data_IF_121573269798
#
_entry.id   IF_121573269798
#
_cell.length_a   1.000
_cell.length_b   1.000
_cell.length_c   1.000
_cell.angle_alpha   90.00
_cell.angle_beta   90.00
_cell.angle_gamma   90.00
#
_symmetry.space_group_name_H-M   'P 1'
#
loop_
_entity.id
_entity.type
_entity.pdbx_description
1 polymer ?
#
# COMPACT_ATOMS: atom_id res chain seq x y z
N UNK A 1 -26.61 -2.88 78.39
CA UNK A 1 -26.89 -1.64 79.31
C UNK A 1 -26.05 -0.50 79.39
N UNK A 2 -27.08 0.90 79.49
CA UNK A 2 -27.15 1.90 78.27
C UNK A 2 -26.53 3.02 79.03
N UNK A 3 -26.20 3.90 77.91
CA UNK A 3 -27.12 5.42 78.12
C UNK A 3 -27.18 6.38 76.58
N UNK A 4 -28.42 6.42 75.94
CA UNK A 4 -29.57 6.95 76.13
C UNK A 4 -29.37 8.44 75.91
N UNK A 5 -30.05 8.94 75.49
CA UNK A 5 -30.26 10.39 74.64
C UNK A 5 -30.11 11.15 73.62
N UNK A 6 -30.64 12.13 72.77
CA UNK A 6 -32.58 12.25 73.14
C UNK A 6 -32.71 12.84 71.67
N UNK A 7 -34.10 12.80 71.06
CA UNK A 7 -34.22 13.25 69.42
C UNK A 7 -34.20 15.20 70.07
N UNK A 8 -34.16 15.85 68.99
CA UNK A 8 -35.44 17.24 69.16
C UNK A 8 -34.99 17.76 67.80
N UNK A 9 -35.63 18.04 66.85
CA UNK A 9 -36.62 19.43 66.13
C UNK A 9 -35.38 19.79 65.08
N UNK A 10 -36.55 20.64 64.00
CA UNK A 10 -35.80 20.89 62.13
C UNK A 10 -36.33 22.18 62.91
N UNK A 11 -35.68 23.58 61.94
CA UNK A 11 -35.74 23.67 60.89
C UNK A 11 -34.85 24.53 60.17
N UNK A 12 -34.56 24.58 58.82
CA UNK A 12 -34.36 25.94 58.26
C UNK A 12 -33.44 27.11 57.83
N UNK A 13 -32.30 27.05 57.58
CA UNK A 13 -31.41 28.11 56.80
C UNK A 13 -30.92 28.03 55.51
N UNK A 14 -31.11 28.97 54.92
CA UNK A 14 -30.43 28.55 53.24
C UNK A 14 -29.29 29.81 53.39
N UNK A 15 -28.39 29.05 52.47
CA UNK A 15 -27.81 30.38 51.94
C UNK A 15 -27.03 29.77 50.67
N UNK A 16 -27.47 30.87 49.59
CA UNK A 16 -26.86 30.78 48.15
C UNK A 16 -25.48 30.91 47.61
N UNK A 17 -25.29 29.95 46.18
CA UNK A 17 -24.00 30.14 45.68
C UNK A 17 -24.31 30.76 44.59
N UNK A 18 -23.27 31.40 44.36
CA UNK A 18 -23.63 32.65 42.92
C UNK A 18 -23.24 31.74 41.78
N UNK A 19 -23.86 32.13 40.98
CA UNK A 19 -23.71 31.15 39.03
C UNK A 19 -22.78 32.35 38.61
N UNK A 20 -21.55 32.25 38.01
CA UNK A 20 -20.87 32.91 37.30
C UNK A 20 -20.37 32.07 35.60
N UNK A 21 -21.53 32.14 34.81
CA UNK A 21 -21.32 31.15 33.78
C UNK A 21 -20.65 32.06 32.68
N UNK A 22 -19.71 31.21 32.63
CA UNK A 22 -18.46 31.93 31.21
C UNK A 22 -19.04 31.06 29.91
N UNK A 23 -19.52 31.60 28.96
CA UNK A 23 -20.24 31.31 27.85
C UNK A 23 -19.18 30.69 27.12
N UNK A 24 -18.45 29.48 27.43
CA UNK A 24 -17.58 29.09 26.17
C UNK A 24 -18.03 28.98 24.79
N UNK A 25 -17.97 29.85 23.81
CA UNK A 25 -17.46 29.86 22.60
C UNK A 25 -17.51 28.48 21.67
N UNK A 26 -17.76 27.23 21.60
CA UNK A 26 -17.34 26.41 21.18
C UNK A 26 -17.36 26.33 20.10
N UNK A 27 -16.61 26.39 19.28
CA UNK A 27 -15.86 25.83 17.85
C UNK A 27 -16.89 24.38 17.50
N UNK A 28 -17.88 25.01 16.45
CA UNK A 28 -18.71 23.69 16.20
C UNK A 28 -17.70 22.97 16.02
N UNK A 29 -17.81 21.31 16.38
CA UNK A 29 -17.37 20.40 16.27
C UNK A 29 -18.15 19.85 15.06
N UNK A 30 -18.00 19.97 13.87
CA UNK A 30 -19.16 19.29 12.88
C UNK A 30 -18.69 18.09 13.62
N UNK A 31 -20.19 17.56 13.30
CA UNK A 31 -20.44 16.46 13.62
C UNK A 31 -19.91 15.50 12.08
N UNK A 32 -18.99 14.78 12.17
CA UNK A 32 -18.49 13.97 10.50
C UNK A 32 -20.17 13.55 10.44
N UNK A 33 -20.37 13.83 8.76
CA UNK A 33 -21.10 12.65 8.37
C UNK A 33 -20.63 11.05 8.43
N UNK A 34 -21.82 10.16 8.44
CA UNK A 34 -21.63 9.08 8.61
C UNK A 34 -21.22 8.38 6.89
N UNK A 35 -20.16 7.63 6.97
CA UNK A 35 -19.51 7.22 5.17
C UNK A 35 -21.04 6.35 5.08
N UNK A 36 -21.55 6.86 3.43
CA UNK A 36 -22.58 6.07 3.19
C UNK A 36 -22.24 4.71 2.52
N UNK A 37 -23.03 3.89 2.83
CA UNK A 37 -22.80 2.30 2.71
C UNK A 37 -22.64 2.05 1.13
N UNK A 38 -22.52 3.21 0.20
CA UNK A 38 -21.52 3.13 -1.01
C UNK A 38 -20.66 4.42 -0.94
N UNK A 39 -19.77 5.11 -2.13
CA UNK A 39 -19.66 6.10 -2.94
C UNK A 39 -19.51 6.00 -4.26
N UNK A 40 -19.24 7.08 -4.98
CA UNK A 40 -19.42 6.92 -6.23
C UNK A 40 -18.24 6.40 -6.32
N UNK A 41 -17.21 5.79 -7.27
CA UNK A 41 -15.94 5.69 -8.14
C UNK A 41 -15.95 6.38 -9.38
N UNK A 42 -16.02 7.24 -10.70
CA UNK A 42 -15.46 8.28 -11.15
C UNK A 42 -14.46 7.48 -12.40
N UNK A 43 -14.14 6.80 -13.04
CA UNK A 43 -13.60 5.97 -14.03
C UNK A 43 -13.58 6.95 -15.27
N UNK A 44 -12.61 7.51 -15.55
CA UNK A 44 -12.04 8.17 -17.00
C UNK A 44 -11.22 7.55 -17.74
N UNK A 45 -11.59 7.05 -18.96
CA UNK A 45 -10.55 6.78 -19.73
C UNK A 45 -9.58 7.75 -20.68
N UNK A 46 -8.85 7.89 -20.48
CA UNK A 46 -7.26 8.83 -21.03
C UNK A 46 -6.01 7.98 -21.72
N UNK A 47 -6.42 6.55 -21.88
CA UNK A 47 -5.66 5.70 -22.47
C UNK A 47 -5.22 6.03 -23.73
N UNK A 48 -6.23 6.66 -24.70
CA UNK A 48 -5.68 6.66 -25.89
C UNK A 48 -6.04 5.44 -26.50
N UNK A 49 -6.75 4.80 -25.95
CA UNK A 49 -6.69 2.92 -26.59
C UNK A 49 -8.10 2.99 -26.93
N UNK A 50 -8.19 2.28 -28.67
CA UNK A 50 -9.62 2.17 -29.17
C UNK A 50 -10.07 0.61 -28.22
N UNK A 51 -9.76 -0.47 -27.71
CA UNK A 51 -9.96 -1.45 -26.97
C UNK A 51 -11.53 -1.10 -26.13
N UNK A 52 -11.93 -2.21 -25.89
CA UNK A 52 -12.75 -2.09 -24.80
C UNK A 52 -12.19 -2.31 -23.47
N UNK A 53 -12.79 -1.61 -22.58
CA UNK A 53 -12.20 -1.86 -21.32
C UNK A 53 -13.43 -2.40 -20.41
N UNK A 54 -12.76 -3.15 -19.40
CA UNK A 54 -13.30 -4.65 -18.86
C UNK A 54 -12.81 -4.07 -17.46
N UNK A 55 -13.99 -3.80 -16.19
CA UNK A 55 -13.83 -3.48 -14.60
C UNK A 55 -14.02 -4.60 -14.03
N UNK A 56 -13.72 -4.74 -12.77
CA UNK A 56 -13.71 -5.88 -11.69
C UNK A 56 -13.36 -5.19 -10.39
N UNK A 57 -14.34 -5.46 -9.64
CA UNK A 57 -14.66 -4.40 -8.26
C UNK A 57 -14.68 -6.01 -7.54
N UNK A 58 -13.65 -6.44 -6.72
CA UNK A 58 -13.61 -7.92 -6.26
C UNK A 58 -12.86 -7.71 -4.80
N UNK A 59 -13.27 -8.46 -3.92
CA UNK A 59 -12.27 -7.81 -2.25
C UNK A 59 -13.49 -8.82 -1.40
N UNK A 60 -13.93 -8.49 -0.49
CA UNK A 60 -14.31 -8.31 0.98
C UNK A 60 -15.36 -7.74 1.50
N UNK A 61 -16.47 -8.50 1.52
CA UNK A 61 -17.52 -7.27 2.09
C UNK A 61 -17.58 -7.24 3.57
N UNK A 62 -17.11 -5.84 3.85
CA UNK A 62 -16.62 -5.91 5.64
C UNK A 62 -18.16 -5.75 6.35
N UNK A 63 -19.09 -6.13 6.22
CA UNK A 63 -20.41 -6.41 6.94
C UNK A 63 -20.14 -7.68 7.06
N UNK A 64 -20.49 -8.67 6.44
CA UNK A 64 -20.44 -9.81 6.39
C UNK A 64 -18.87 -10.70 6.33
N UNK A 65 -17.57 -10.12 5.83
CA UNK A 65 -16.45 -11.21 6.41
C UNK A 65 -16.26 -11.89 4.93
N UNK A 66 -17.49 -11.73 3.73
CA UNK A 66 -17.44 -12.63 2.85
C UNK A 66 -16.56 -12.44 1.64
N UNK A 67 -15.91 -12.81 0.76
CA UNK A 67 -15.59 -12.82 -0.29
C UNK A 67 -16.08 -12.69 -1.23
N UNK A 68 -16.33 -12.19 -2.75
CA UNK A 68 -17.22 -11.84 -4.01
C UNK A 68 -16.71 -10.66 -4.31
N UNK A 69 -17.63 -9.91 -5.11
CA UNK A 69 -17.38 -8.78 -5.98
C UNK A 69 -18.64 -7.88 -6.41
N UNK A 70 -18.91 -6.76 -6.40
CA UNK A 70 -19.50 -5.78 -6.36
C UNK A 70 -19.84 -5.60 -7.61
N UNK A 71 -20.98 -5.40 -8.15
CA UNK A 71 -21.64 -4.52 -9.91
C UNK A 71 -21.55 -2.79 -9.80
N UNK A 72 -21.64 -2.67 -10.96
CA UNK A 72 -21.90 -1.39 -11.22
C UNK A 72 -22.76 -0.02 -10.29
N UNK A 73 -23.92 -1.39 -9.72
CA UNK A 73 -24.84 -0.07 -8.51
C UNK A 73 -23.80 -0.63 -7.13
N UNK A 74 -22.92 -1.33 -7.35
CA UNK A 74 -22.21 -1.99 -5.98
C UNK A 74 -23.24 -2.98 -5.14
N UNK A 75 -24.26 -3.50 -5.89
CA UNK A 75 -24.81 -4.86 -5.14
C UNK A 75 -23.14 -5.87 -4.81
N UNK A 76 -23.24 -6.26 -3.45
CA UNK A 76 -22.37 -7.33 -3.19
C UNK A 76 -23.00 -8.60 -3.83
N UNK A 77 -22.17 -9.43 -4.60
CA UNK A 77 -21.99 -11.04 -4.78
C UNK A 77 -21.23 -11.74 -4.33
N UNK A 78 -21.54 -12.69 -3.70
CA UNK A 78 -20.48 -13.66 -3.09
C UNK A 78 -20.22 -14.72 -4.16
N UNK A 79 -18.84 -15.11 -3.91
CA UNK A 79 -18.34 -16.36 -4.73
C UNK A 79 -18.80 -17.16 -4.18
N UNK A 80 -18.83 -18.10 -5.43
CA UNK A 80 -19.17 -19.86 -5.30
C UNK A 80 -18.41 -20.28 -4.70
N UNK A 81 -18.80 -21.82 -4.23
CA UNK A 81 -17.87 -22.43 -3.42
C UNK A 81 -16.11 -22.96 -4.57
N UNK A 82 -15.20 -22.56 -3.88
CA UNK A 82 -14.52 -22.92 -4.70
C UNK A 82 -13.71 -24.62 -5.07
N UNK A 83 -12.43 -25.06 -5.25
CA UNK A 83 -12.03 -26.34 -5.25
C UNK A 83 -10.38 -26.55 -5.36
N UNK A 84 -9.93 -27.31 -4.83
CA UNK A 84 -8.80 -27.86 -4.68
C UNK A 84 -8.19 -28.81 -5.78
N UNK A 85 -7.80 -29.12 -6.99
CA UNK A 85 -7.02 -27.70 -7.81
C UNK A 85 -8.69 -26.22 -7.98
N UNK A 86 -7.91 -25.11 -8.16
CA UNK A 86 -8.93 -23.75 -8.29
C UNK A 86 -9.74 -24.36 -8.99
N UNK A 87 -11.02 -23.67 -9.11
CA UNK A 87 -12.41 -23.70 -10.36
C UNK A 87 -12.34 -22.18 -10.75
N UNK A 88 -12.47 -22.10 -11.99
CA UNK A 88 -13.14 -21.11 -12.58
C UNK A 88 -14.19 -20.44 -11.84
N UNK A 89 -13.95 -18.92 -11.73
CA UNK A 89 -15.17 -17.94 -11.31
C UNK A 89 -16.09 -17.11 -12.20
N UNK A 90 -17.24 -16.78 -11.80
CA UNK A 90 -18.32 -16.48 -12.54
C UNK A 90 -17.52 -15.42 -13.31
N UNK A 91 -17.78 -15.00 -14.34
CA UNK A 91 -17.82 -13.68 -14.93
C UNK A 91 -18.05 -12.51 -14.17
N UNK A 92 -17.21 -11.22 -13.76
CA UNK A 92 -17.87 -10.15 -12.91
C UNK A 92 -17.48 -8.97 -13.41
N UNK A 93 -16.93 -9.03 -15.07
CA UNK A 93 -16.73 -8.02 -15.18
C UNK A 93 -17.81 -7.08 -15.71
N UNK A 94 -17.30 -5.83 -15.41
CA UNK A 94 -18.43 -4.36 -15.86
C UNK A 94 -17.76 -3.91 -16.95
N UNK A 95 -18.32 -3.23 -17.80
CA UNK A 95 -18.04 -2.90 -19.03
C UNK A 95 -17.28 -1.37 -18.63
N UNK A 96 -16.39 -1.10 -19.09
CA UNK A 96 -15.63 0.00 -18.81
C UNK A 96 -15.94 1.19 -19.66
N UNK A 97 -15.66 2.90 -19.29
CA UNK A 97 -15.29 3.95 -20.81
C UNK A 97 -14.85 3.53 -21.71
N UNK A 98 -15.18 4.19 -22.98
CA UNK A 98 -14.75 4.29 -24.27
C UNK A 98 -13.26 5.44 -24.05
N UNK A 99 -12.93 5.45 -25.12
CA UNK A 99 -11.49 6.56 -24.97
C UNK A 99 -12.41 7.36 -25.06
N UNK A 100 -11.64 8.58 -23.93
CA UNK A 100 -12.30 9.85 -24.11
C UNK A 100 -13.32 9.94 -23.37
N UNK A 101 -13.87 8.98 -22.82
CA UNK A 101 -15.49 8.66 -21.80
C UNK A 101 -14.83 8.72 -20.56
N UNK A 102 -15.36 8.72 -19.73
CA UNK A 102 -16.37 8.34 -18.28
C UNK A 102 -17.38 7.89 -17.79
N UNK A 103 -17.65 6.92 -17.04
CA UNK A 103 -18.41 5.60 -16.14
C UNK A 103 -18.52 6.17 -15.09
N UNK A 104 -19.14 5.64 -14.13
CA UNK A 104 -19.45 5.80 -12.56
C UNK A 104 -20.18 4.93 -12.28
N UNK A 105 -19.39 3.71 -11.24
CA UNK A 105 -19.87 2.53 -10.33
C UNK A 105 -19.89 3.21 -9.07
N UNK A 106 -20.74 2.35 -8.43
CA UNK A 106 -20.75 2.59 -6.63
C UNK A 106 -19.89 1.50 -6.42
N UNK A 107 -18.77 1.86 -5.44
CA UNK A 107 -18.17 0.78 -4.41
C UNK A 107 -18.53 1.00 -3.12
N UNK A 108 -18.82 -0.09 -2.52
CA UNK A 108 -19.75 -0.41 -1.23
C UNK A 108 -18.27 -0.02 -0.13
N UNK A 109 -18.60 -0.11 1.23
CA UNK A 109 -17.84 -0.65 2.52
C UNK A 109 -17.53 -1.96 2.03
N UNK A 110 -16.41 -2.25 1.69
CA UNK A 110 -15.46 -3.55 1.32
C UNK A 110 -13.91 -2.88 1.02
N UNK A 111 -13.08 -4.51 1.18
CA UNK A 111 -11.83 -3.95 0.70
C UNK A 111 -11.59 -5.38 -0.49
N UNK A 112 -10.64 -4.66 -0.97
CA UNK A 112 -10.12 -5.62 -2.57
C UNK A 112 -9.48 -4.22 -3.60
N UNK A 113 -10.15 -4.86 -5.05
CA UNK A 113 -9.18 -4.31 -5.47
C UNK A 113 -10.55 -4.20 -6.65
N UNK A 114 -10.25 -2.89 -7.17
CA UNK A 114 -10.79 -1.97 -9.02
C UNK A 114 -9.65 -2.77 -10.28
N UNK A 115 -9.74 -3.88 -10.44
CA UNK A 115 -8.93 -3.98 -11.83
C UNK A 115 -9.66 -3.61 -12.99
N UNK A 116 -8.43 -3.39 -14.03
CA UNK A 116 -8.78 -3.09 -15.37
C UNK A 116 -7.83 -3.58 -16.27
N UNK A 117 -8.95 -3.90 -17.25
CA UNK A 117 -7.93 -4.42 -18.61
C UNK A 117 -8.50 -4.31 -20.21
N UNK A 118 -7.63 -3.99 -20.89
CA UNK A 118 -7.75 -3.69 -22.70
C UNK A 118 -8.07 -4.77 -23.31
N UNK A 119 -8.88 -5.21 -24.28
CA UNK A 119 -9.81 -5.75 -25.26
C UNK A 119 -9.61 -7.58 -24.66
N UNK A 120 -9.70 -8.12 -23.64
CA UNK A 120 -9.49 -9.64 -23.41
C UNK A 120 -10.25 -8.64 -21.71
N UNK A 121 -11.11 -10.02 -20.91
CA UNK A 121 -11.61 -10.26 -19.68
C UNK A 121 -10.36 -10.98 -19.36
N UNK A 122 -10.23 -10.75 -17.83
CA UNK A 122 -9.30 -11.58 -16.83
C UNK A 122 -9.87 -12.69 -16.52
N UNK A 123 -9.47 -13.53 -16.37
CA UNK A 123 -9.63 -14.51 -15.76
C UNK A 123 -9.32 -15.08 -14.64
N UNK A 124 -9.99 -15.77 -13.50
CA UNK A 124 -10.09 -15.68 -12.39
C UNK A 124 -10.62 -17.01 -12.09
N UNK A 125 -9.99 -17.68 -10.95
CA UNK A 125 -10.20 -18.88 -10.20
C UNK A 125 -10.68 -18.34 -8.63
N UNK A 126 -11.14 -19.85 -8.31
CA UNK A 126 -11.92 -20.27 -7.15
C UNK A 126 -11.02 -21.50 -6.14
N UNK A 127 -9.96 -20.94 -5.31
CA UNK A 127 -9.42 -22.12 -4.26
C UNK A 127 -10.59 -21.88 -3.16
N UNK A 128 -10.17 -23.34 -2.27
CA UNK A 128 -10.97 -23.59 -1.02
C UNK A 128 -11.10 -22.07 0.24
N UNK A 129 -9.94 -21.49 0.00
CA UNK A 129 -9.96 -20.01 0.47
C UNK A 129 -10.41 -19.06 0.08
N UNK A 130 -11.09 -18.86 -1.57
CA UNK A 130 -11.60 -17.57 -2.18
C UNK A 130 -10.90 -17.03 -3.15
N UNK A 131 -11.32 -16.18 -3.58
CA UNK A 131 -10.09 -15.52 -5.24
C UNK A 131 -8.59 -16.07 -5.12
N UNK A 132 -8.15 -16.65 -5.69
CA UNK A 132 -6.81 -16.44 -6.70
C UNK A 132 -6.52 -15.33 -7.77
N UNK A 133 -5.38 -14.50 -7.00
CA UNK A 133 -4.92 -13.56 -7.77
C UNK A 133 -4.39 -13.93 -8.63
N UNK A 134 -4.30 -12.93 -9.81
CA UNK A 134 -3.61 -13.21 -10.58
C UNK A 134 -1.44 -13.24 -10.20
N UNK A 135 -1.16 -14.32 -11.04
CA UNK A 135 0.48 -14.35 -10.65
C UNK A 135 0.78 -14.65 -12.08
N UNK A 136 0.97 -13.30 -12.47
CA UNK A 136 1.75 -13.23 -13.96
C UNK A 136 3.19 -13.63 -14.33
N UNK A 137 4.07 -13.29 -13.20
CA UNK A 137 5.31 -13.97 -13.03
C UNK A 137 5.39 -15.36 -13.92
N UNK A 138 4.15 -16.33 -13.68
CA UNK A 138 4.22 -17.64 -13.92
C UNK A 138 3.87 -17.28 -15.48
N UNK A 139 4.49 -17.89 -16.86
CA UNK A 139 4.39 -18.03 -17.98
C UNK A 139 2.92 -18.43 -17.89
N UNK A 140 2.47 -19.44 -17.34
CA UNK A 140 0.88 -20.28 -18.01
C UNK A 140 0.09 -19.95 -16.93
N UNK A 141 0.07 -18.39 -16.15
CA UNK A 141 -1.07 -18.13 -16.22
C UNK A 141 -1.76 -17.21 -16.93
N UNK A 142 -3.36 -17.68 -16.79
CA UNK A 142 -4.43 -17.45 -17.92
C UNK A 142 -4.65 -15.72 -18.43
N UNK A 143 -3.82 -14.74 -17.84
CA UNK A 143 -3.62 -13.76 -17.92
C UNK A 143 -2.58 -12.69 -17.83
N UNK A 144 -1.15 -13.51 -18.49
CA UNK A 144 -0.07 -13.64 -18.54
C UNK A 144 0.13 -12.53 -20.15
N UNK A 145 -0.67 -12.75 -21.05
CA UNK A 145 -0.85 -11.95 -22.21
C UNK A 145 -1.72 -10.89 -22.06
N UNK A 146 -2.32 -10.56 -20.97
CA UNK A 146 -3.29 -9.52 -20.82
C UNK A 146 -2.67 -7.84 -20.01
N UNK A 147 -3.08 -7.16 -21.09
CA UNK A 147 -2.97 -5.67 -20.60
C UNK A 147 -3.76 -5.51 -19.63
N UNK A 148 -3.70 -5.12 -18.54
CA UNK A 148 -4.52 -5.10 -17.38
C UNK A 148 -3.39 -4.33 -15.85
N UNK A 149 -4.61 -3.92 -15.53
CA UNK A 149 -3.91 -3.48 -13.65
C UNK A 149 -4.93 -3.26 -13.16
N UNK A 150 -4.85 -3.14 -11.38
CA UNK A 150 -5.19 -3.27 -10.03
C UNK A 150 -5.26 -1.44 -9.29
N UNK A 151 -5.93 -1.10 -9.10
CA UNK A 151 -5.84 -0.40 -7.78
C UNK A 151 -6.60 -1.13 -6.37
N UNK A 152 -5.92 -0.82 -5.17
CA UNK A 152 -6.30 -1.04 -3.95
C UNK A 152 -6.72 -0.15 -3.35
N UNK A 153 -8.12 -0.51 -3.26
CA UNK A 153 -8.88 -0.43 -2.02
C UNK A 153 -9.35 -0.84 -0.38
N UNK A 154 -9.96 0.57 0.54
CA UNK A 154 -11.03 -0.23 1.33
C UNK A 154 -11.46 1.02 2.03
N UNK A 155 -13.13 0.63 1.57
CA UNK A 155 -13.91 1.80 2.60
C UNK A 155 -14.79 1.12 3.61
N UNK A 156 -14.74 1.85 4.45
CA UNK A 156 -15.04 1.46 5.03
C UNK A 156 -15.82 2.31 6.40
N UNK A 157 -16.66 2.54 7.90
CA UNK A 157 -17.22 3.45 8.71
C UNK A 157 -15.94 4.91 9.03
N UNK A 158 -14.74 4.35 8.51
CA UNK A 158 -13.41 5.16 9.13
C UNK A 158 -12.70 6.00 7.82
N UNK A 159 -13.66 5.83 6.41
CA UNK A 159 -13.35 6.71 5.33
C UNK A 159 -12.79 5.67 4.21
N UNK A 160 -12.27 6.50 3.21
CA UNK A 160 -11.82 5.67 2.00
C UNK A 160 -10.07 5.45 2.26
N UNK A 161 -9.44 4.62 1.70
CA UNK A 161 -8.13 4.49 1.50
C UNK A 161 -7.79 4.08 0.12
N UNK A 162 -7.47 4.73 -0.61
CA UNK A 162 -6.75 3.98 -2.44
C UNK A 162 -5.73 4.57 -2.44
N UNK A 163 -5.47 3.01 -3.24
CA UNK A 163 -3.82 3.47 -3.76
C UNK A 163 -3.43 3.19 -5.35
N UNK A 164 -2.67 3.64 -5.36
CA UNK A 164 -1.99 3.50 -7.13
C UNK A 164 -1.02 2.74 -6.54
N UNK A 165 -0.31 1.33 -7.28
CA UNK A 165 0.40 0.06 -6.50
C UNK A 165 1.13 -0.26 -7.68
N UNK A 166 2.79 -0.52 -7.37
CA UNK A 166 3.61 -1.01 -8.47
C UNK A 166 4.68 -2.25 -7.93
N UNK A 167 4.23 -2.71 -6.44
CA UNK A 167 4.93 -3.63 -6.03
C UNK A 167 4.47 -5.13 -6.67
N UNK A 168 3.96 -5.38 -7.39
CA UNK A 168 3.97 -6.87 -8.30
C UNK A 168 4.67 -6.64 -9.68
N UNK A 169 4.15 -5.48 -10.40
CA UNK A 169 4.21 -4.98 -11.17
C UNK A 169 3.86 -3.17 -11.76
N UNK A 170 4.93 -3.08 -12.94
CA UNK A 170 4.29 -1.93 -13.59
C UNK A 170 4.24 -2.19 -14.91
N UNK A 171 2.64 -2.11 -15.15
CA UNK A 171 2.15 -1.68 -16.15
C UNK A 171 1.28 -0.95 -16.88
N UNK A 172 -0.16 -1.05 -17.34
CA UNK A 172 -1.09 -0.27 -17.57
C UNK A 172 -1.17 0.90 -16.80
N UNK A 173 -0.82 2.34 -16.84
CA UNK A 173 -0.70 2.96 -15.89
C UNK A 173 -2.05 3.68 -15.71
N UNK A 174 -2.10 4.40 -14.73
CA UNK A 174 -3.56 4.85 -13.93
C UNK A 174 -3.04 5.72 -12.58
N UNK A 175 -4.21 6.38 -12.49
CA UNK A 175 -4.19 7.86 -11.33
C UNK A 175 -5.04 7.23 -10.61
N UNK A 176 -5.35 7.95 -9.51
CA UNK A 176 -5.94 7.70 -8.15
C UNK A 176 -6.69 8.83 -7.68
N UNK A 177 -7.73 8.91 -6.79
CA UNK A 177 -7.87 10.37 -6.24
C UNK A 177 -9.43 10.01 -5.23
N UNK A 178 -9.43 11.17 -4.70
CA UNK A 178 -10.80 11.38 -3.50
C UNK A 178 -11.24 12.48 -3.61
N UNK A 179 -12.26 12.89 -3.28
CA UNK A 179 -13.23 14.28 -3.23
C UNK A 179 -13.60 14.37 -1.98
N UNK A 180 -13.21 15.18 -0.76
CA UNK A 180 -13.48 15.44 0.23
C UNK A 180 -14.74 16.31 0.49
N UNK A 181 -15.43 16.06 2.13
CA UNK A 181 -16.55 16.85 2.12
C UNK A 181 -16.39 18.46 2.20
N UNK A 182 -15.22 18.94 2.22
CA UNK A 182 -14.87 20.48 2.03
C UNK A 182 -15.20 20.62 0.31
N UNK A 183 -15.02 19.55 -0.16
CA UNK A 183 -15.20 19.77 -1.84
C UNK A 183 -13.73 20.02 -2.15
N UNK A 184 -12.57 19.31 -1.52
CA UNK A 184 -11.12 19.42 -2.16
C UNK A 184 -10.92 18.43 -2.84
N UNK A 185 -9.62 18.34 -3.65
CA UNK A 185 -9.49 16.43 -4.67
C UNK A 185 -8.17 16.52 -4.00
N UNK A 186 -7.85 15.19 -3.80
CA UNK A 186 -6.44 14.74 -3.97
C UNK A 186 -6.17 13.52 -4.86
N UNK A 187 -5.16 13.40 -5.51
CA UNK A 187 -4.88 12.94 -6.73
C UNK A 187 -3.61 11.87 -6.33
N UNK A 188 -2.64 10.92 -6.27
CA UNK A 188 -1.90 10.51 -6.71
C UNK A 188 -1.64 9.13 -8.01
N UNK A 189 -0.05 8.32 -8.27
CA UNK A 189 0.01 7.35 -9.30
C UNK A 189 -0.15 8.17 -10.81
N UNK A 190 -0.33 9.41 -10.66
CA UNK A 190 0.18 9.96 -11.89
C UNK A 190 1.17 9.73 -12.33
N UNK A 191 1.96 9.43 -13.58
CA UNK A 191 3.44 9.35 -14.47
C UNK A 191 3.69 11.03 -15.10
N UNK A 192 4.45 11.23 -15.40
CA UNK A 192 4.74 12.62 -16.04
C UNK A 192 4.83 12.17 -17.27
N UNK A 193 4.66 13.07 -18.16
CA UNK A 193 4.78 12.93 -19.67
C UNK A 193 5.89 11.56 -20.20
N UNK A 194 5.96 10.63 -20.71
CA UNK A 194 6.98 9.91 -21.11
C UNK A 194 6.83 9.12 -20.46
N UNK A 195 6.69 9.31 -19.37
CA UNK A 195 6.86 8.32 -17.78
C UNK A 195 6.98 6.89 -18.35
N UNK A 196 5.74 6.52 -18.70
CA UNK A 196 5.45 4.89 -19.20
C UNK A 196 6.49 4.34 -19.86
N UNK A 197 6.77 4.76 -21.27
CA UNK A 197 8.20 4.57 -21.82
C UNK A 197 9.28 4.65 -21.23
N UNK A 198 9.59 5.92 -20.47
CA UNK A 198 10.86 6.31 -19.78
C UNK A 198 11.31 5.59 -18.63
N UNK A 199 10.33 4.48 -18.20
CA UNK A 199 10.75 3.58 -17.32
C UNK A 199 11.04 2.44 -17.80
N UNK A 200 10.29 2.34 -19.04
CA UNK A 200 10.79 0.16 -19.39
C UNK A 200 12.66 0.78 -19.84
N UNK A 201 12.64 1.94 -20.85
CA UNK A 201 14.12 2.78 -21.13
C UNK A 201 15.41 2.48 -20.11
N UNK A 202 14.96 2.90 -18.91
CA UNK A 202 15.38 2.89 -17.59
C UNK A 202 15.59 1.65 -17.39
N UNK A 203 14.72 0.45 -16.96
CA UNK A 203 15.37 -0.95 -16.55
C UNK A 203 15.91 -1.42 -18.11
N UNK A 204 15.99 -1.23 -19.51
CA UNK A 204 16.21 -2.09 -20.39
C UNK A 204 18.31 -1.34 -20.21
N UNK A 205 18.45 -0.16 -19.78
CA UNK A 205 19.48 0.31 -19.93
C UNK A 205 20.41 0.30 -18.48
N UNK A 206 19.66 -0.60 -17.49
CA UNK A 206 20.00 -0.81 -16.02
C UNK A 206 20.99 -2.07 -16.15
N UNK A 207 21.91 -2.15 -16.13
CA UNK A 207 22.99 -4.15 -15.92
C UNK A 207 22.53 -4.55 -14.91
N UNK A 208 22.67 -6.00 -15.02
CA UNK A 208 22.42 -6.80 -13.62
C UNK A 208 21.04 -7.99 -13.71
N UNK A 209 20.66 -7.72 -14.96
CA UNK A 209 18.99 -8.16 -15.04
C UNK A 209 18.39 -7.57 -15.38
N UNK A 210 18.17 -6.67 -14.83
CA UNK A 210 17.06 -5.64 -14.70
C UNK A 210 15.92 -5.40 -16.05
N UNK A 211 16.77 -5.58 -17.18
CA UNK A 211 15.98 -6.00 -18.25
C UNK A 211 15.24 -6.95 -18.72
N UNK A 212 15.61 -8.21 -17.85
CA UNK A 212 14.61 -9.46 -17.59
C UNK A 212 12.97 -9.18 -16.97
N UNK A 213 13.28 -8.35 -16.41
CA UNK A 213 11.45 -8.07 -15.84
C UNK A 213 10.40 -7.70 -16.68
N UNK A 214 11.22 -6.93 -18.12
CA UNK A 214 10.10 -7.02 -18.78
C UNK A 214 9.40 -8.16 -19.52
N UNK A 215 8.00 -7.94 -20.02
CA UNK A 215 6.98 -9.08 -20.54
C UNK A 215 6.99 -8.46 -21.74
N UNK A 216 7.02 -8.74 -23.00
CA UNK A 216 6.28 -8.56 -24.04
C UNK A 216 5.42 -9.74 -24.47
N UNK A 217 4.07 -8.66 -25.10
CA UNK A 217 3.19 -10.02 -25.72
C UNK A 217 4.00 -10.23 -26.73
N UNK A 218 2.72 -11.19 -27.27
CA UNK A 218 3.35 -12.30 -28.85
C UNK A 218 3.43 -11.43 -30.12
N UNK A 219 2.82 -9.73 -29.83
CA UNK A 219 2.88 -9.30 -31.21
C UNK A 219 4.10 -8.06 -31.09
N UNK A 220 5.36 -8.22 -30.08
CA UNK A 220 6.45 -7.27 -29.41
C UNK A 220 5.98 -5.94 -28.92
N UNK A 221 4.56 -5.88 -28.21
CA UNK A 221 4.57 -4.54 -27.53
C UNK A 221 4.77 -5.01 -25.10
N UNK A 222 4.92 -3.87 -25.35
CA UNK A 222 5.28 -4.27 -23.65
C UNK A 222 4.18 -4.67 -23.13
N UNK A 223 3.77 -5.21 -22.22
CA UNK A 223 2.70 -5.31 -21.53
C UNK A 223 3.28 -4.87 -20.40
N UNK A 224 4.40 -5.42 -19.25
CA UNK A 224 4.78 -5.01 -18.01
C UNK A 224 5.89 -4.68 -17.96
N UNK A 225 6.33 -4.39 -16.37
CA UNK A 225 7.89 -5.40 -16.35
C UNK A 225 6.95 -5.45 -14.78
N UNK A 226 7.92 -6.70 -14.40
CA UNK A 226 7.34 -7.57 -12.70
C UNK A 226 8.55 -6.84 -11.90
N UNK A 227 7.86 -6.07 -10.67
CA UNK A 227 8.61 -6.19 -9.60
C UNK A 227 10.24 -6.98 -9.25
N UNK A 228 10.89 -6.37 -7.94
CA UNK A 228 12.35 -7.34 -8.33
C UNK A 228 12.10 -8.34 -7.59
N UNK A 229 11.28 -8.51 -6.70
CA UNK A 229 11.01 -9.55 -5.85
C UNK A 229 10.48 -11.06 -7.17
N UNK A 230 9.32 -10.60 -7.60
CA UNK A 230 9.15 -11.57 -8.91
C UNK A 230 10.73 -11.48 -10.14
N UNK A 231 11.18 -10.75 -9.79
CA UNK A 231 12.43 -10.48 -10.64
C UNK A 231 13.23 -11.77 -10.05
N UNK A 232 13.66 -11.80 -8.75
CA UNK A 232 14.31 -12.98 -8.18
C UNK A 232 13.81 -14.33 -8.43
N UNK A 233 12.36 -14.61 -8.05
CA UNK A 233 11.96 -15.88 -8.19
C UNK A 233 11.71 -16.44 -9.86
N UNK A 234 11.83 -15.52 -11.14
CA UNK A 234 11.73 -15.88 -12.41
C UNK A 234 13.25 -15.71 -12.69
N UNK A 235 14.28 -15.58 -12.03
CA UNK A 235 15.55 -15.77 -12.21
C UNK A 235 16.32 -14.71 -12.80
N UNK A 236 15.78 -13.28 -13.49
CA UNK A 236 16.05 -12.19 -14.34
C UNK A 236 16.50 -11.93 -13.10
N UNK A 237 16.91 -11.26 -12.02
CA UNK A 237 17.84 -11.33 -10.90
C UNK A 237 18.42 -12.36 -9.80
N UNK A 238 19.47 -12.37 -9.84
CA UNK A 238 20.24 -13.47 -8.59
C UNK A 238 19.73 -13.13 -7.47
N UNK A 239 19.63 -13.97 -6.58
CA UNK A 239 19.58 -13.93 -5.02
C UNK A 239 20.29 -12.91 -4.19
N UNK A 240 21.88 -13.12 -4.81
CA UNK A 240 22.94 -12.38 -4.73
C UNK A 240 22.74 -10.53 -4.88
N UNK A 241 21.58 -10.00 -5.27
CA UNK A 241 21.92 -8.50 -6.17
C UNK A 241 21.84 -7.48 -5.12
N UNK A 242 21.49 -7.94 -3.71
CA UNK A 242 21.77 -7.06 -2.65
C UNK A 242 22.63 -7.15 -1.60
N UNK A 243 23.55 -8.66 -2.16
CA UNK A 243 24.72 -9.15 -1.13
C UNK A 243 26.08 -7.86 -0.78
N UNK A 244 25.94 -7.31 -1.72
CA UNK A 244 27.57 -6.24 -1.56
C UNK A 244 26.76 -4.70 -0.32
N UNK A 245 25.31 -4.64 -0.82
CA UNK A 245 25.10 -3.20 -0.18
C UNK A 245 24.58 -3.98 1.49
N UNK A 246 23.99 -5.27 1.73
CA UNK A 246 23.45 -5.91 3.18
C UNK A 246 25.33 -6.57 3.55
N UNK A 247 26.11 -6.75 3.12
CA UNK A 247 27.38 -6.86 3.89
C UNK A 247 28.12 -5.54 4.32
N UNK A 248 27.99 -5.00 3.52
CA UNK A 248 28.86 -3.32 4.65
C UNK A 248 27.60 -2.73 5.27
N UNK A 249 26.23 -3.07 5.06
CA UNK A 249 25.64 -2.77 6.33
C UNK A 249 25.45 -2.92 7.64
N UNK A 250 25.95 -4.95 7.51
CA UNK A 250 25.96 -5.55 8.69
C UNK A 250 27.98 -5.04 9.21
N UNK A 251 28.62 -4.62 8.33
CA UNK A 251 29.97 -4.26 8.51
C UNK A 251 30.41 -3.16 9.49
N UNK A 252 29.21 -1.99 8.86
CA UNK A 252 29.08 -0.67 9.71
C UNK A 252 28.39 -0.99 11.08
N UNK A 253 27.67 -1.86 11.36
CA UNK A 253 26.65 -1.95 12.82
C UNK A 253 27.54 -2.83 13.54
N UNK A 254 28.28 -3.32 12.99
CA UNK A 254 29.64 -4.41 13.97
C UNK A 254 29.74 -3.44 15.09
N UNK A 255 30.28 -2.59 14.41
CA UNK A 255 31.18 -1.26 15.33
C UNK A 255 30.16 0.24 15.47
N UNK A 256 29.41 -0.23 15.10
CA UNK A 256 28.25 0.98 14.94
C UNK A 256 26.82 1.36 15.95
N UNK A 257 26.11 1.57 16.25
CA UNK A 257 24.46 1.36 16.45
C UNK A 257 23.59 2.08 15.20
N UNK A 258 22.82 1.52 14.62
CA UNK A 258 21.57 2.05 13.99
C UNK A 258 20.76 2.32 15.25
N UNK A 259 20.13 3.53 15.09
CA UNK A 259 18.63 3.87 15.56
C UNK A 259 17.95 3.86 15.14
N UNK A 260 16.81 3.17 15.47
CA UNK A 260 15.13 2.81 14.41
C UNK A 260 14.27 3.58 14.94
N UNK A 261 13.38 4.66 15.04
CA UNK A 261 12.63 5.38 15.52
C UNK A 261 11.05 4.97 14.59
N UNK A 262 10.34 4.07 14.64
CA UNK A 262 9.61 3.00 13.62
C UNK A 262 8.24 3.90 13.91
N UNK A 263 8.07 4.78 15.15
CA UNK A 263 6.46 5.17 15.08
C UNK A 263 6.30 6.91 14.99
N UNK A 264 5.96 7.05 13.54
CA UNK A 264 6.28 8.67 13.60
C UNK A 264 5.48 9.76 14.81
N UNK A 265 4.40 9.29 15.80
CA UNK A 265 3.62 9.50 16.36
C UNK A 265 4.48 9.81 17.87
N UNK A 266 5.47 8.73 18.22
CA UNK A 266 6.13 8.57 19.47
C UNK A 266 7.46 8.22 19.06
N UNK A 267 8.26 9.36 18.86
CA UNK A 267 9.91 9.84 18.16
C UNK A 267 10.33 9.62 19.44
N UNK A 268 10.45 9.29 20.88
CA UNK A 268 10.59 8.73 21.76
C UNK A 268 10.88 7.12 22.04
N UNK A 269 9.91 6.18 21.14
CA UNK A 269 10.43 5.03 21.20
C UNK A 269 11.19 4.64 20.14
N UNK A 270 12.53 4.68 20.73
CA UNK A 270 13.89 4.08 19.96
C UNK A 270 14.21 2.59 20.27
N UNK A 271 14.37 2.57 19.10
CA UNK A 271 15.44 0.66 19.26
C UNK A 271 16.57 0.88 18.53
N UNK A 272 17.44 0.15 19.25
CA UNK A 272 19.42 0.63 18.67
C UNK A 272 19.41 -0.96 18.53
N UNK A 273 20.00 -1.25 17.06
CA UNK A 273 20.36 -2.26 16.58
C UNK A 273 21.98 -2.43 16.61
N UNK A 274 22.77 -3.47 16.55
CA UNK A 274 24.32 -3.79 16.56
C UNK A 274 24.05 -4.94 16.19
N UNK A 275 25.27 -5.37 15.27
CA UNK A 275 25.36 -6.57 15.04
C UNK A 275 26.63 -7.46 15.66
N UNK A 276 25.99 -8.03 16.31
CA UNK A 276 27.11 -9.37 16.76
C UNK A 276 27.55 -10.57 16.36
N UNK A 277 28.64 -11.08 15.93
CA UNK A 277 28.76 -12.70 14.83
C UNK A 277 27.62 -12.05 14.07
N UNK A 278 26.97 -12.73 13.11
CA UNK A 278 26.22 -12.57 11.78
C UNK A 278 24.65 -12.17 12.24
N UNK A 279 24.48 -11.32 13.45
CA UNK A 279 23.34 -11.07 13.74
C UNK A 279 23.13 -9.88 14.21
N UNK A 280 21.88 -9.06 13.99
CA UNK A 280 21.58 -7.67 14.24
C UNK A 280 20.72 -7.74 15.34
N UNK A 281 21.50 -7.65 16.53
CA UNK A 281 20.45 -7.37 17.42
C UNK A 281 19.71 -5.65 18.19
N UNK A 282 18.39 -5.83 18.14
CA UNK A 282 18.18 -4.32 18.36
C UNK A 282 17.26 -4.86 20.44
N UNK A 283 18.06 -3.94 20.65
CA UNK A 283 17.56 -3.46 21.99
C UNK A 283 16.62 -2.01 22.21
N UNK A 284 15.68 -2.36 22.98
CA UNK A 284 15.09 -1.06 23.53
C UNK A 284 15.54 -0.52 24.55
N UNK A 285 15.05 0.82 25.46
CA UNK A 285 15.95 1.63 26.34
C UNK A 285 15.83 1.35 27.34
N UNK A 286 15.50 0.53 27.90
CA UNK A 286 15.79 -0.58 28.98
C UNK A 286 17.59 -1.63 28.75
N UNK A 287 17.85 -1.48 27.41
CA UNK A 287 19.11 -2.20 26.90
C UNK A 287 18.57 -4.07 26.71
N UNK A 288 17.19 -4.12 26.92
CA UNK A 288 17.13 -5.99 26.30
C UNK A 288 16.99 -6.21 25.02
N UNK A 289 17.31 -7.14 24.26
CA UNK A 289 16.93 -7.52 22.90
C UNK A 289 15.92 -7.96 23.09
N UNK A 290 14.96 -6.76 21.85
CA UNK A 290 13.64 -7.39 21.77
C UNK A 290 13.36 -7.70 20.45
N UNK A 291 14.14 -7.75 19.72
CA UNK A 291 14.36 -8.38 18.16
C UNK A 291 15.70 -8.53 17.74
N UNK A 292 15.55 -9.44 16.87
CA UNK A 292 16.86 -9.92 16.28
C UNK A 292 16.56 -10.27 14.49
N UNK A 293 17.60 -9.81 13.81
CA UNK A 293 17.62 -9.71 12.19
C UNK A 293 18.77 -11.07 11.47
N UNK A 294 18.67 -11.87 11.31
CA UNK A 294 20.07 -12.24 10.08
C UNK A 294 19.80 -11.44 8.74
N UNK A 295 21.15 -11.87 8.48
CA UNK A 295 21.54 -11.14 7.22
C UNK A 295 20.60 -11.57 5.92
N UNK A 296 19.81 -10.85 5.57
CA UNK A 296 18.45 -10.71 4.24
C UNK A 296 19.23 -10.97 3.07
N UNK A 297 18.71 -11.44 2.03
CA UNK A 297 19.11 -11.83 0.77
C UNK A 297 18.12 -10.79 0.07
N UNK A 298 18.32 -10.92 -1.67
CA UNK A 298 18.04 -9.66 -2.01
C UNK A 298 16.52 -10.55 -2.19
N UNK A 299 15.65 -11.23 -1.91
CA UNK A 299 14.34 -11.89 -1.98
C UNK A 299 13.70 -11.47 -0.66
N UNK A 300 14.13 -11.29 0.79
CA UNK A 300 13.78 -10.90 1.62
C UNK A 300 13.80 -9.51 1.60
N UNK A 301 14.36 -8.74 1.04
CA UNK A 301 14.77 -7.27 0.53
C UNK A 301 13.71 -6.81 -0.32
N UNK A 302 13.61 -7.33 -1.41
CA UNK A 302 12.83 -6.82 -2.37
C UNK A 302 11.29 -7.22 -2.12
N UNK A 303 11.08 -8.03 -0.99
CA UNK A 303 9.49 -8.99 -1.08
C UNK A 303 9.20 -8.03 0.54
N UNK A 304 10.48 -7.53 1.08
CA UNK A 304 9.92 -7.43 2.49
C UNK A 304 9.14 -8.50 3.56
N UNK A 305 9.67 -9.17 3.28
CA UNK A 305 8.84 -11.00 3.90
C UNK A 305 10.61 -11.41 4.35
N UNK A 306 9.71 -12.84 5.26
CA UNK A 306 11.43 -14.07 5.03
C UNK A 306 12.42 -13.50 5.70
N UNK A 307 13.72 -13.25 5.45
CA UNK A 307 14.03 -12.60 7.05
C UNK A 307 13.98 -11.45 7.66
N UNK A 308 13.13 -10.39 7.05
CA UNK A 308 12.43 -9.44 7.12
C UNK A 308 11.32 -9.47 7.21
N UNK A 309 10.49 -10.83 7.56
CA UNK A 309 9.15 -10.40 7.98
C UNK A 309 8.89 -9.19 9.01
N UNK A 310 7.34 -8.92 8.84
CA UNK A 310 6.84 -7.29 9.21
C UNK A 310 5.67 -8.19 10.35
N UNK A 311 5.55 -8.87 11.29
CA UNK A 311 4.59 -9.15 11.71
C UNK A 311 3.56 -7.60 12.50
N UNK A 312 2.36 -8.31 12.77
CA UNK A 312 1.11 -7.07 13.04
C UNK A 312 1.50 -6.93 14.63
N UNK A 313 2.70 -6.78 14.96
CA UNK A 313 3.10 -6.46 16.31
C UNK A 313 4.13 -5.38 16.83
N UNK A 314 4.17 -4.39 18.00
CA UNK A 314 4.29 -2.94 18.11
C UNK A 314 6.57 -3.03 18.32
N UNK A 315 6.67 -4.28 18.05
CA UNK A 315 8.38 -4.24 18.01
C UNK A 315 8.76 -4.56 16.72
N UNK A 316 8.62 -6.26 16.72
CA UNK A 316 9.50 -6.23 15.37
C UNK A 316 9.37 -5.90 14.02
N UNK A 317 7.86 -6.09 13.80
CA UNK A 317 7.29 -5.12 12.78
C UNK A 317 7.23 -3.98 12.07
N UNK A 318 7.21 -2.60 12.77
CA UNK A 318 7.87 -1.09 12.97
C UNK A 318 9.12 -1.26 12.67
N UNK A 319 9.77 -2.20 13.59
CA UNK A 319 11.14 -2.26 12.54
C UNK A 319 11.71 -2.96 11.64
N UNK A 320 11.06 -3.77 11.50
CA UNK A 320 11.37 -4.62 9.82
C UNK A 320 10.83 -4.11 8.81
N UNK A 321 9.60 -3.27 8.99
CA UNK A 321 9.57 -1.99 8.27
C UNK A 321 10.04 -0.95 7.92
N UNK A 322 10.96 -0.66 8.71
CA UNK A 322 12.01 0.63 8.89
C UNK A 322 13.26 0.13 7.95
N UNK A 323 13.45 -0.81 8.26
CA UNK A 323 14.82 -1.77 7.58
C UNK A 323 14.54 -2.03 6.32
N UNK A 324 13.48 -2.63 5.64
CA UNK A 324 12.79 -2.70 4.72
C UNK A 324 13.15 -1.65 3.30
N UNK A 325 12.46 -0.52 3.97
CA UNK A 325 12.59 0.32 3.74
C UNK A 325 13.80 1.36 3.39
N UNK A 326 14.86 1.24 4.61
CA UNK A 326 16.07 1.31 4.26
C UNK A 326 16.80 0.52 3.22
N UNK A 327 16.92 -0.82 3.73
CA UNK A 327 17.44 -1.66 2.04
C UNK A 327 16.94 -1.15 0.88
N UNK A 328 15.76 -0.95 0.99
CA UNK A 328 15.40 -0.63 -0.97
C UNK A 328 15.74 0.38 -1.78
N UNK A 329 16.00 1.87 -0.01
CA UNK A 329 16.37 3.07 -0.77
C UNK A 329 18.01 3.36 -0.68
N UNK A 330 18.32 2.01 0.13
CA UNK A 330 19.99 2.08 -0.04
C UNK A 330 20.22 3.34 0.83
N UNK A 331 19.50 3.08 2.02
CA UNK A 331 20.01 4.80 2.94
C UNK A 331 20.81 4.40 4.17
N UNK A 332 20.46 2.91 4.98
CA UNK A 332 21.17 2.30 5.88
C UNK A 332 22.75 2.66 5.89
N UNK A 333 23.83 3.15 4.79
CA UNK A 333 24.59 3.46 4.98
C UNK A 333 24.93 5.10 5.10
N UNK A 334 23.80 5.55 4.94
CA UNK A 334 23.76 7.55 4.93
C UNK A 334 23.52 7.93 5.90
N UNK A 335 23.18 7.58 7.10
CA UNK A 335 22.49 8.05 8.12
C UNK A 335 22.49 6.67 8.79
N UNK A 336 22.85 7.16 10.57
CA UNK A 336 22.47 5.88 11.42
C UNK A 336 21.44 6.22 11.67
N UNK A 337 20.33 6.80 11.78
CA UNK A 337 18.63 7.05 12.09
C UNK A 337 18.07 6.29 10.85
N UNK A 338 17.21 5.92 11.10
CA UNK A 338 16.04 5.12 10.43
C UNK A 338 14.46 5.53 11.15
N UNK A 339 13.71 5.87 10.41
CA UNK A 339 14.31 5.91 8.82
C UNK A 339 14.60 7.12 8.50
N UNK A 340 14.78 7.00 6.95
CA UNK A 340 15.48 8.25 6.46
C UNK A 340 14.46 9.08 5.68
N UNK A 341 13.79 9.87 6.03
CA UNK A 341 12.58 10.49 5.40
C UNK A 341 13.05 11.47 3.62
N UNK A 342 14.38 11.93 4.14
CA UNK A 342 14.89 12.60 3.17
C UNK A 342 15.01 11.88 1.37
N UNK A 343 14.02 12.29 0.63
CA UNK A 343 13.54 11.57 -0.91
C UNK A 343 15.30 12.13 -2.04
N UNK A 344 16.09 12.52 -1.60
CA UNK A 344 17.50 13.34 -1.93
C UNK A 344 18.48 11.89 -1.90
N UNK A 345 18.55 11.24 -0.79
CA UNK A 345 19.12 10.70 0.10
C UNK A 345 18.51 9.17 -0.15
N UNK A 346 17.61 8.61 -0.90
CA UNK A 346 17.11 7.62 -1.79
C UNK A 346 17.95 7.22 -2.76
N UNK A 347 17.99 6.05 -2.83
CA UNK A 347 18.93 5.53 -4.22
C UNK A 347 19.79 5.95 -4.54
N UNK A 348 20.58 6.42 -3.76
CA UNK A 348 21.89 6.95 -4.13
C UNK A 348 23.47 5.87 -3.80
N UNK A 349 23.00 4.81 -3.43
CA UNK A 349 24.35 3.54 -3.78
C UNK A 349 24.19 2.80 -5.33
N UNK A 350 24.86 2.22 -5.97
CA UNK A 350 24.80 1.60 -6.94
C UNK A 350 24.44 0.57 -7.02
N UNK A 351 24.73 -0.04 -5.94
CA UNK A 351 23.36 -1.92 -5.51
C UNK A 351 22.10 -0.81 -4.40
N UNK A 352 21.04 -0.55 -5.51
CA UNK A 352 19.73 -0.39 -4.48
C UNK A 352 18.74 -0.91 -5.26
N UNK A 353 17.49 -0.69 -4.98
CA UNK A 353 16.06 -0.96 -6.02
C UNK A 353 16.39 -0.21 -7.31
N UNK A 354 16.39 -0.37 -8.18
CA UNK A 354 16.52 -0.03 -9.19
C UNK A 354 15.37 0.16 -9.97
N UNK A 355 14.20 -0.77 -9.39
CA UNK A 355 13.08 -0.51 -10.22
C UNK A 355 12.16 0.51 -9.36
N UNK A 356 11.99 0.44 -8.19
CA UNK A 356 11.64 1.69 -6.88
C UNK A 356 12.42 3.18 -7.49
N UNK A 357 13.47 3.03 -7.50
CA UNK A 357 14.09 3.83 -8.48
C UNK A 357 13.59 4.71 -9.47
N UNK A 358 13.67 3.91 -10.60
CA UNK A 358 12.94 4.18 -11.90
C UNK A 358 11.17 4.28 -11.57
N UNK A 359 10.59 4.01 -10.86
CA UNK A 359 9.20 4.26 -10.38
C UNK A 359 9.01 5.73 -9.95
N UNK A 360 9.81 6.07 -8.90
CA UNK A 360 9.79 7.26 -8.25
C UNK A 360 9.78 8.52 -9.25
N UNK A 361 11.02 8.02 -10.57
CA UNK A 361 11.53 9.35 -10.89
C UNK A 361 10.55 9.53 -12.17
N UNK A 362 9.56 9.00 -12.74
CA UNK A 362 8.54 8.56 -13.25
C UNK A 362 7.00 9.07 -12.53
N UNK A 363 6.90 9.22 -11.29
CA UNK A 363 5.74 9.57 -10.59
C UNK A 363 5.63 11.00 -10.66
N UNK A 364 4.25 12.11 -10.98
CA UNK A 364 4.20 13.38 -11.38
C UNK A 364 4.60 14.20 -10.05
N UNK A 365 3.95 13.27 -8.76
CA UNK A 365 4.15 14.04 -7.61
C UNK A 365 5.41 13.10 -6.81
N UNK A 366 6.12 12.37 -7.70
CA UNK A 366 7.54 11.74 -6.95
C UNK A 366 6.89 10.56 -6.17
N UNK A 367 5.97 10.46 -5.76
CA UNK A 367 5.57 9.04 -4.85
C UNK A 367 4.89 7.76 -5.45
N UNK A 368 5.10 6.91 -5.04
CA UNK A 368 4.87 5.66 -5.87
C UNK A 368 4.83 4.52 -4.81
N UNK A 369 4.33 2.87 -4.86
CA UNK A 369 4.38 2.40 -3.90
C UNK A 369 4.96 0.69 -5.10
N UNK A 370 6.60 1.17 -4.85
CA UNK A 370 7.15 0.30 -5.74
C UNK A 370 7.72 -0.89 -5.40
N UNK A 371 7.56 -0.93 -3.61
CA UNK A 371 8.05 -1.84 -2.77
C UNK A 371 6.90 -2.10 -1.79
N UNK A 372 6.86 -3.25 -0.44
CA UNK A 372 5.74 -3.39 0.18
C UNK A 372 5.53 -2.00 1.17
N UNK A 373 6.78 -1.55 1.78
CA UNK A 373 6.87 -0.64 2.51
C UNK A 373 7.23 0.77 2.11
N UNK A 374 7.03 1.09 1.12
CA UNK A 374 7.09 2.33 0.72
C UNK A 374 6.08 3.62 1.54
N UNK A 375 5.38 3.47 2.45
CA UNK A 375 4.85 3.94 3.40
C UNK A 375 5.51 4.64 4.44
N UNK A 376 6.66 4.13 4.93
CA UNK A 376 8.14 4.97 5.36
C UNK A 376 8.34 5.82 4.84
N UNK A 377 7.82 6.85 5.69
CA UNK A 377 8.06 8.06 5.68
C UNK A 377 6.92 9.10 4.54
N UNK A 378 6.36 8.23 4.06
CA UNK A 378 4.74 9.12 3.46
C UNK A 378 5.56 9.13 2.10
N UNK A 379 6.34 8.26 1.66
CA UNK A 379 6.51 8.53 -0.24
C UNK A 379 5.65 7.49 -0.65
N UNK A 380 4.82 6.47 -0.32
CA UNK A 380 3.57 6.38 -1.13
C UNK A 380 2.64 6.46 -1.88
N UNK A 381 2.01 5.99 -2.84
CA UNK A 381 0.79 6.68 -4.05
C UNK A 381 -0.25 6.24 -3.18
N UNK A 382 -0.93 6.32 -1.79
CA UNK A 382 -2.12 6.49 -1.51
C UNK A 382 -2.37 7.95 -1.30
N UNK A 383 -3.90 7.67 -1.40
CA UNK A 383 -5.10 8.73 -1.02
C UNK A 383 -5.93 8.25 0.13
N UNK A 384 -6.34 9.35 1.43
CA UNK A 384 -7.31 8.72 2.02
C UNK A 384 -8.04 10.15 2.58
N UNK A 385 -9.29 9.74 2.74
CA UNK A 385 -10.12 10.67 3.24
C UNK A 385 -11.40 10.12 4.33
N UNK A 386 -11.44 11.20 5.77
CA UNK A 386 -12.55 10.28 6.21
C UNK A 386 -13.74 10.47 5.95
N UNK A 387 -14.58 11.40 5.49
CA UNK A 387 -15.61 11.71 4.85
C UNK A 387 -15.52 11.82 3.12
N UNK A 388 -15.45 10.54 2.77
CA UNK A 388 -15.32 10.39 1.39
C UNK A 388 -16.56 10.71 0.40
N UNK A 389 -16.47 11.83 -0.31
CA UNK A 389 -17.61 12.17 -1.61
C UNK A 389 -17.50 11.56 -2.46
N UNK A 390 -16.17 11.06 -3.05
CA UNK A 390 -16.56 10.57 -4.38
C UNK A 390 -15.13 10.27 -4.65
N UNK A 391 -14.71 9.03 -5.18
CA UNK A 391 -13.54 8.56 -5.48
C UNK A 391 -13.21 8.55 -7.21
N UNK A 392 -12.04 8.48 -7.61
CA UNK A 392 -11.47 8.79 -9.11
C UNK A 392 -10.40 7.70 -9.23
N UNK A 393 -10.73 7.03 -10.48
CA UNK A 393 -9.91 6.31 -11.29
C UNK A 393 -9.85 6.75 -12.66
N UNK A 394 -8.11 7.47 -13.09
CA UNK A 394 -8.12 7.75 -14.33
C UNK A 394 -7.64 6.81 -14.99
N UNK A 395 -7.74 6.35 -16.27
CA UNK A 395 -6.74 5.20 -17.09
C UNK A 395 -5.86 6.31 -17.72
N UNK A 396 -4.04 5.63 -17.85
CA UNK A 396 -3.57 6.85 -18.65
C UNK A 396 -2.86 6.14 -19.98
N UNK A 397 -2.56 7.10 -20.39
CA UNK A 397 -2.04 6.77 -21.86
C UNK A 397 0.30 5.99 -21.86
N UNK A 398 0.21 5.52 -22.56
CA UNK A 398 1.19 4.61 -22.59
C UNK A 398 2.35 5.23 -23.14
N UNK A 399 2.64 6.45 -22.77
CA UNK A 399 3.50 7.23 -22.93
C UNK A 399 4.77 7.65 -22.68
#
# INVERSE_FOLDING_TARGET
MPHTRTRRALPLAAATALVGGALALGVPQHARAAVPDTIALTITNNSGRTQPVYLYDLGTQLSSGQQGWADANGAFHAWPAGGNPPTPAPDAAIPGPAAGQSATIRIPKFSGRIYFSYGQKLVFKLTTGGLVQPAVQNPSDPNHDILFNWSEYTLNDSGLWLNSTQVDMFSAPYSVGVRRADGSVSTTGQLKQGGWSGFFDALRAQPGGWSGLIQTGSDGSVLRALSPLYGVETGALPASAMDDYVNRVWQKYASSTLTVTPFADQPDKKFYGRVSGDVMNFTDTSGAVVTSFQKPDADSVFGCHKLLDAPNDAVRGPISRTLCAGFNRSTLLVSSQAPDNTPGDFYQDAVTNQYAKAVHARMSDGKAYAFAFDDVGNQESLVNDGDPQQAYLTLGPLD
#
